data_IF_596837055993
#
_entry.id   IF_596837055993
#
_cell.length_a   1.000
_cell.length_b   1.000
_cell.length_c   1.000
_cell.angle_alpha   90.00
_cell.angle_beta   90.00
_cell.angle_gamma   90.00
#
_symmetry.space_group_name_H-M   'P 1'
#
loop_
_entity.id
_entity.type
_entity.pdbx_description
1 polymer ?
#
# COMPACT_ATOMS: atom_id res chain seq x y z
N UNK A 1 44.94 -11.26 36.32
CA UNK A 1 45.07 -10.47 34.92
C UNK A 1 44.28 -11.32 33.46
N UNK A 2 44.80 -12.79 33.80
CA UNK A 2 44.54 -13.76 32.91
C UNK A 2 43.42 -14.06 32.97
N UNK A 3 42.54 -14.20 33.89
CA UNK A 3 41.73 -14.21 34.32
C UNK A 3 39.85 -13.52 33.92
N UNK A 4 40.80 -12.07 34.46
CA UNK A 4 40.00 -11.33 34.05
C UNK A 4 39.45 -11.06 32.52
N UNK A 5 40.52 -11.21 31.34
CA UNK A 5 40.58 -11.21 30.22
C UNK A 5 39.92 -12.37 29.66
N UNK A 6 39.75 -13.78 30.18
CA UNK A 6 39.21 -14.78 29.70
C UNK A 6 37.71 -14.57 29.75
N UNK A 7 37.25 -13.72 30.96
CA UNK A 7 35.79 -13.60 31.05
C UNK A 7 35.55 -12.36 30.18
N UNK A 8 35.89 -11.34 30.11
CA UNK A 8 36.17 -10.10 29.22
C UNK A 8 35.63 -10.98 27.12
N UNK A 9 36.25 -11.75 27.08
CA UNK A 9 36.34 -12.40 25.79
C UNK A 9 35.04 -13.42 26.03
N UNK A 10 34.59 -13.98 26.26
CA UNK A 10 33.54 -15.10 26.78
C UNK A 10 32.22 -13.98 26.78
N UNK A 11 32.12 -12.60 27.30
CA UNK A 11 31.00 -11.54 26.97
C UNK A 11 31.26 -11.18 25.91
N UNK A 12 32.04 -11.42 25.02
CA UNK A 12 31.97 -10.35 23.83
C UNK A 12 31.26 -11.73 22.87
N UNK A 13 31.93 -12.87 23.12
CA UNK A 13 31.13 -14.20 22.25
C UNK A 13 29.72 -14.27 22.32
N UNK A 14 29.22 -14.41 23.50
CA UNK A 14 27.79 -13.93 23.78
C UNK A 14 26.83 -12.96 23.08
N UNK A 15 27.33 -11.41 22.63
CA UNK A 15 27.35 -10.78 22.26
C UNK A 15 26.89 -10.63 20.55
N UNK A 16 27.07 -11.87 19.84
CA UNK A 16 27.20 -12.13 18.44
C UNK A 16 26.13 -12.82 18.33
N UNK A 17 25.41 -13.09 19.05
CA UNK A 17 24.03 -14.17 18.19
C UNK A 17 23.15 -12.95 17.72
N UNK A 18 23.22 -12.22 17.23
CA UNK A 18 22.17 -11.73 16.06
C UNK A 18 21.66 -12.46 15.98
N UNK A 19 20.29 -12.70 16.30
CA UNK A 19 19.56 -14.49 15.89
C UNK A 19 19.38 -13.94 14.24
N UNK A 20 19.27 -14.45 13.05
CA UNK A 20 19.16 -14.23 11.85
C UNK A 20 17.60 -13.73 12.54
N UNK A 21 17.01 -13.00 12.24
CA UNK A 21 15.15 -13.10 12.58
C UNK A 21 14.74 -14.07 11.40
N UNK A 22 14.08 -15.18 11.78
CA UNK A 22 13.47 -15.88 10.80
C UNK A 22 12.91 -15.22 9.95
N UNK A 23 13.38 -14.99 8.65
CA UNK A 23 12.44 -14.51 8.14
C UNK A 23 11.35 -15.20 7.33
N UNK A 24 10.11 -14.70 7.72
CA UNK A 24 9.00 -15.44 7.41
C UNK A 24 8.64 -15.36 5.91
N UNK A 25 9.03 -17.01 4.97
CA UNK A 25 8.71 -17.21 3.67
C UNK A 25 7.47 -16.62 3.31
N UNK A 26 7.16 -15.85 2.00
CA UNK A 26 6.07 -15.02 1.58
C UNK A 26 5.66 -15.92 1.16
N UNK A 27 4.01 -16.80 0.87
CA UNK A 27 3.59 -17.75 0.50
C UNK A 27 2.42 -17.61 -0.73
N UNK A 28 2.15 -16.10 0.18
CA UNK A 28 0.65 -15.86 -0.87
C UNK A 28 0.79 -13.77 -0.64
N UNK A 29 0.49 -13.45 -1.82
CA UNK A 29 -0.02 -12.02 -1.80
C UNK A 29 -1.15 -11.69 -2.94
N UNK A 30 -1.84 -10.80 -1.92
CA UNK A 30 -3.28 -10.03 -2.38
C UNK A 30 -2.55 -8.73 -3.19
N UNK A 31 -2.74 -8.16 -4.36
CA UNK A 31 -3.08 -7.60 -5.09
C UNK A 31 -4.31 -7.10 -4.93
N UNK A 32 -4.45 -5.70 -4.79
CA UNK A 32 -5.12 -5.03 -4.84
C UNK A 32 -5.32 -3.94 -5.84
N UNK A 33 -6.28 -3.90 -7.01
CA UNK A 33 -6.68 -2.89 -7.68
C UNK A 33 -7.65 -1.77 -7.52
N UNK A 34 -6.96 -0.60 -6.79
CA UNK A 34 -8.15 0.20 -6.60
C UNK A 34 -9.53 0.71 -7.95
N UNK A 35 -10.34 1.23 -7.29
CA UNK A 35 -11.71 1.79 -7.46
C UNK A 35 -12.14 0.12 -8.30
N UNK A 36 -13.44 0.97 -9.44
CA UNK A 36 -13.77 -0.74 -10.32
C UNK A 36 -15.25 -0.44 -10.23
N UNK A 37 -15.30 -0.84 -11.25
CA UNK A 37 -17.20 -0.89 -11.50
C UNK A 37 -17.72 0.79 -11.53
N UNK A 38 -18.83 0.96 -10.30
CA UNK A 38 -18.87 2.43 -10.15
C UNK A 38 -18.16 3.58 -9.67
N UNK A 39 -16.99 3.18 -9.34
CA UNK A 39 -15.76 4.29 -8.93
C UNK A 39 -14.39 4.24 -9.75
N UNK A 40 -14.79 5.27 -10.70
CA UNK A 40 -13.64 5.76 -11.65
C UNK A 40 -12.14 5.65 -11.24
N UNK A 41 -12.17 6.12 -9.82
CA UNK A 41 -11.09 6.72 -9.18
C UNK A 41 -10.89 8.24 -10.00
N UNK A 42 -9.54 8.57 -10.07
CA UNK A 42 -9.31 9.65 -11.02
C UNK A 42 -9.16 9.79 -12.28
N UNK A 43 -9.44 10.71 -13.04
CA UNK A 43 -10.13 10.94 -14.12
C UNK A 43 -8.67 11.53 -14.85
N UNK A 44 -8.27 11.25 -15.47
CA UNK A 44 -7.54 11.80 -16.81
C UNK A 44 -8.22 12.18 -17.89
N UNK A 45 -7.02 12.50 -19.11
CA UNK A 45 -8.01 13.08 -20.27
C UNK A 45 -8.17 11.93 -21.34
N UNK A 46 -7.99 10.51 -21.00
CA UNK A 46 -7.74 9.41 -21.50
C UNK A 46 -8.12 8.19 -21.15
N UNK A 47 -7.78 7.94 -20.37
CA UNK A 47 -7.54 7.08 -19.24
C UNK A 47 -8.62 7.02 -17.67
N UNK A 48 -9.18 6.05 -17.11
CA UNK A 48 -9.55 6.36 -15.71
C UNK A 48 -8.46 5.30 -15.04
N UNK A 49 -8.65 5.58 -13.86
CA UNK A 49 -7.63 5.07 -12.50
C UNK A 49 -8.40 3.57 -12.28
N UNK A 50 -9.25 3.71 -12.51
CA UNK A 50 -9.79 2.03 -12.47
C UNK A 50 -9.58 1.24 -13.67
N UNK A 51 -9.46 1.13 -14.70
CA UNK A 51 -8.83 0.46 -16.02
C UNK A 51 -7.16 0.14 -15.68
N UNK A 52 -6.22 1.58 -15.45
CA UNK A 52 -4.66 1.45 -15.45
C UNK A 52 -4.72 0.32 -14.02
N UNK A 53 -5.24 0.74 -13.01
CA UNK A 53 -5.00 0.07 -11.61
C UNK A 53 -5.33 -1.49 -11.96
N UNK A 54 -6.18 -1.82 -12.69
CA UNK A 54 -6.47 -3.03 -13.10
C UNK A 54 -5.95 -4.17 -14.12
N UNK A 55 -5.04 -3.08 -14.73
CA UNK A 55 -4.23 -3.49 -15.73
C UNK A 55 -2.70 -4.05 -14.91
N UNK A 56 -2.18 -2.88 -14.50
CA UNK A 56 -1.04 -2.58 -14.06
C UNK A 56 -1.00 -4.26 -12.84
N UNK A 57 -2.34 -4.86 -11.74
CA UNK A 57 -2.32 -5.23 -10.87
C UNK A 57 -2.25 -7.26 -11.74
N UNK A 58 -2.58 -6.75 -12.91
CA UNK A 58 -2.87 -8.15 -13.52
C UNK A 58 -1.01 -8.70 -14.11
N UNK A 59 -0.67 -7.61 -14.72
CA UNK A 59 0.71 -7.90 -15.10
C UNK A 59 1.52 -8.07 -14.01
N UNK A 60 1.34 -7.33 -12.83
CA UNK A 60 2.06 -8.03 -11.86
C UNK A 60 1.55 -9.18 -11.33
N UNK A 61 0.62 -9.70 -10.81
CA UNK A 61 0.54 -10.61 -10.35
C UNK A 61 0.87 -11.61 -11.62
N UNK A 62 1.07 -11.47 -12.71
CA UNK A 62 1.36 -12.83 -13.87
C UNK A 62 2.78 -12.53 -13.72
N UNK A 63 3.32 -11.57 -13.44
CA UNK A 63 4.66 -11.71 -13.02
C UNK A 63 5.20 -12.22 -11.85
N UNK A 64 4.40 -12.25 -11.59
CA UNK A 64 4.72 -13.06 -10.09
C UNK A 64 4.74 -14.12 -9.90
N UNK A 65 3.57 -14.81 -10.53
CA UNK A 65 3.31 -16.01 -10.74
C UNK A 65 4.65 -16.82 -11.66
N UNK A 66 4.97 -16.28 -12.62
CA UNK A 66 6.42 -16.13 -13.43
C UNK A 66 7.09 -16.63 -12.66
N UNK A 67 7.76 -15.55 -11.88
CA UNK A 67 8.97 -15.60 -11.21
C UNK A 67 9.31 -15.94 -10.02
N UNK A 68 7.70 -16.18 -9.50
CA UNK A 68 7.91 -16.78 -8.25
C UNK A 68 6.76 -17.88 -8.47
N UNK A 69 7.25 -18.86 -8.49
CA UNK A 69 5.86 -19.93 -8.27
C UNK A 69 5.21 -20.86 -7.29
N UNK A 70 6.16 -20.39 -6.41
CA UNK A 70 5.63 -20.97 -4.72
C UNK A 70 4.78 -19.70 -4.44
N UNK A 71 4.10 -18.46 -4.52
CA UNK A 71 3.71 -17.78 -3.97
C UNK A 71 2.25 -17.45 -4.74
N UNK A 72 1.39 -17.69 -4.08
CA UNK A 72 -0.13 -17.78 -4.18
C UNK A 72 -0.71 -16.14 -4.61
N UNK A 73 -0.73 -15.94 -5.43
CA UNK A 73 -1.84 -14.36 -5.89
C UNK A 73 -2.91 -14.34 -6.14
N UNK A 74 -3.28 -13.52 -5.23
CA UNK A 74 -4.59 -13.37 -5.20
C UNK A 74 -5.26 -11.78 -5.85
N UNK A 75 -5.91 -11.88 -6.56
CA UNK A 75 -6.74 -10.32 -6.85
C UNK A 75 -8.38 -10.15 -5.84
N UNK A 76 -8.41 -9.01 -5.41
CA UNK A 76 -9.25 -8.41 -4.80
C UNK A 76 -10.76 -7.99 -6.16
N UNK A 77 -10.30 -7.83 -7.45
CA UNK A 77 -11.17 -7.90 -8.52
C UNK A 77 -9.99 -8.43 -9.56
N UNK A 78 -10.53 -9.06 -10.37
CA UNK A 78 -9.84 -8.91 -11.79
C UNK A 78 -10.69 -8.74 -13.12
N UNK A 79 -12.32 -8.13 -13.15
CA UNK A 79 -12.55 -7.60 -13.63
C UNK A 79 -12.82 -5.82 -13.76
N UNK A 80 -13.65 -5.22 -14.74
CA UNK A 80 -14.48 -3.71 -13.87
C UNK A 80 -15.69 -4.22 -13.03
N UNK A 81 -15.19 -4.43 -11.15
CA UNK A 81 -16.71 -4.63 -10.42
C UNK A 81 -16.46 -3.38 -9.24
N UNK A 82 -17.21 -3.30 -8.87
CA UNK A 82 -16.94 -2.57 -7.91
C UNK A 82 -16.68 -3.61 -6.24
N UNK A 83 -15.73 -3.52 -5.44
CA UNK A 83 -15.03 -4.10 -4.14
C UNK A 83 -15.14 -2.92 -2.92
N UNK A 84 -15.88 -3.20 -1.81
CA UNK A 84 -15.97 -1.78 -1.30
C UNK A 84 -14.52 -2.24 -0.49
N UNK A 85 -13.82 -0.79 -0.06
CA UNK A 85 -13.17 -0.78 0.50
C UNK A 85 -12.17 -1.92 2.06
N UNK A 86 -13.39 -2.14 2.96
CA UNK A 86 -13.39 -3.52 3.77
C UNK A 86 -13.33 -4.44 2.82
N UNK A 87 -14.27 -4.55 2.11
CA UNK A 87 -14.38 -6.02 1.51
C UNK A 87 -12.89 -6.41 0.78
N UNK A 88 -12.00 -5.97 0.35
CA UNK A 88 -10.37 -5.85 -0.06
C UNK A 88 -9.57 -6.59 0.90
N UNK A 89 -9.58 -5.35 2.41
CA UNK A 89 -8.86 -6.01 3.30
C UNK A 89 -9.69 -7.48 4.03
N UNK A 90 -10.89 -7.61 4.15
CA UNK A 90 -11.96 -9.02 4.40
C UNK A 90 -10.97 -10.18 3.46
N UNK A 91 -10.88 -10.26 1.86
CA UNK A 91 -10.84 -11.41 1.56
C UNK A 91 -9.26 -11.45 1.51
N UNK A 92 -8.48 -10.73 1.68
CA UNK A 92 -6.50 -10.68 2.00
C UNK A 92 -7.20 -11.34 3.46
N UNK A 93 -7.24 -10.83 4.45
CA UNK A 93 -7.24 -11.49 6.03
C UNK A 93 -8.08 -13.08 5.48
N UNK A 94 -9.14 -13.62 5.17
CA UNK A 94 -9.77 -14.78 4.91
C UNK A 94 -9.08 -15.85 4.16
N UNK A 95 -7.80 -15.15 3.65
CA UNK A 95 -6.44 -16.11 2.81
C UNK A 95 -5.19 -16.11 3.39
N UNK A 96 -5.27 -15.87 4.46
CA UNK A 96 -4.33 -15.32 4.83
C UNK A 96 -3.09 -14.80 4.55
N UNK A 97 -2.99 -13.96 3.52
CA UNK A 97 -2.17 -13.25 2.85
C UNK A 97 -0.98 -12.87 3.66
N UNK A 98 0.00 -13.15 3.16
CA UNK A 98 1.37 -12.89 3.85
C UNK A 98 1.44 -11.19 3.30
N UNK A 99 0.92 -10.62 2.27
CA UNK A 99 1.08 -9.37 2.23
C UNK A 99 -0.28 -8.70 1.52
N UNK A 100 -0.15 -7.23 1.46
CA UNK A 100 -1.52 -6.69 0.73
C UNK A 100 -0.40 -5.91 0.23
N UNK A 101 -1.25 -5.61 -1.04
CA UNK A 101 -0.44 -4.29 -1.96
C UNK A 101 -1.40 -4.25 -3.03
N UNK A 102 -1.79 -2.62 -2.18
CA UNK A 102 -2.87 -1.77 -3.70
C UNK A 102 -2.30 -0.69 -4.07
N UNK A 103 -2.74 -0.88 -5.58
CA UNK A 103 -2.46 -0.05 -6.78
C UNK A 103 -2.82 1.09 -7.04
N UNK A 104 -2.54 2.12 -7.28
CA UNK A 104 -3.36 3.93 -7.31
C UNK A 104 -2.67 3.89 -8.08
N UNK A 105 -3.53 5.05 -8.77
CA UNK A 105 -2.84 6.47 -9.74
C UNK A 105 -3.23 7.93 -9.32
N UNK A 106 -2.54 8.61 -8.03
CA UNK A 106 -2.32 9.62 -7.69
C UNK A 106 -3.03 10.89 -8.52
N UNK A 107 -3.71 11.72 -8.53
CA UNK A 107 -3.95 12.84 -9.10
C UNK A 107 -3.79 14.42 -8.36
N UNK A 108 -4.00 15.44 -8.85
CA UNK A 108 -3.77 16.47 -8.66
C UNK A 108 -4.33 17.52 -9.21
N UNK A 109 -4.72 18.78 -8.20
CA UNK A 109 -6.01 19.72 -9.06
C UNK A 109 -4.53 20.32 -10.24
N UNK A 110 -3.68 20.84 -10.03
CA UNK A 110 -2.41 20.97 -11.14
C UNK A 110 -1.78 19.88 -11.86
N UNK A 111 -1.59 19.83 -12.83
CA UNK A 111 -0.84 19.11 -13.62
C UNK A 111 0.62 18.72 -13.57
N UNK A 112 1.16 19.91 -13.18
CA UNK A 112 2.67 19.64 -12.58
C UNK A 112 3.09 18.57 -12.01
N UNK A 113 2.60 17.77 -10.71
CA UNK A 113 3.20 16.46 -9.58
C UNK A 113 2.92 15.18 -10.95
N UNK A 114 4.42 15.00 -10.37
CA UNK A 114 5.12 13.76 -11.41
C UNK A 114 5.86 12.80 -10.23
N UNK A 115 5.37 11.22 -10.28
CA UNK A 115 6.67 10.39 -10.26
C UNK A 115 5.61 9.45 -8.90
N UNK A 116 6.71 8.73 -8.47
CA UNK A 116 5.47 7.36 -7.12
C UNK A 116 6.27 8.03 -5.60
N UNK A 117 4.97 7.15 -5.38
CA UNK A 117 5.22 7.12 -3.40
C UNK A 117 4.00 6.30 -3.43
N UNK A 118 4.79 5.54 -1.91
CA UNK A 118 4.42 4.07 -1.71
C UNK A 118 3.90 5.14 0.02
N UNK A 119 3.08 4.46 0.10
CA UNK A 119 1.98 4.73 1.49
C UNK A 119 1.92 3.32 2.08
N UNK A 120 1.96 3.70 3.69
CA UNK A 120 1.48 2.66 4.38
C UNK A 120 0.81 3.36 5.52
N UNK A 121 0.04 2.82 6.39
CA UNK A 121 -1.18 2.83 7.21
C UNK A 121 -0.51 4.03 8.00
N UNK A 122 -1.01 4.84 8.88
CA UNK A 122 -0.14 6.09 9.92
C UNK A 122 -0.56 7.22 9.62
N UNK A 123 0.09 8.02 10.71
CA UNK A 123 -0.23 9.47 10.80
C UNK A 123 0.34 10.35 9.63
N UNK A 124 -1.04 10.72 9.11
CA UNK A 124 -0.36 11.73 8.21
C UNK A 124 0.74 12.68 8.53
N UNK A 125 1.96 13.19 8.20
CA UNK A 125 2.95 14.11 8.04
C UNK A 125 2.63 15.40 7.46
N UNK A 126 1.94 15.97 6.60
CA UNK A 126 1.51 16.70 5.72
C UNK A 126 0.07 17.03 5.39
N UNK A 127 -0.46 18.15 4.63
CA UNK A 127 -1.42 18.26 4.34
C UNK A 127 -1.73 17.66 3.18
N UNK A 128 -0.65 17.28 2.17
CA UNK A 128 -0.41 16.63 0.83
C UNK A 128 -0.73 15.00 0.74
N UNK A 129 -0.78 14.40 2.16
CA UNK A 129 -0.47 12.99 2.40
C UNK A 129 -2.15 12.77 3.03
N UNK A 130 -2.66 13.43 3.77
CA UNK A 130 -4.59 13.86 4.22
C UNK A 130 -4.90 13.76 2.89
N UNK A 131 -4.76 14.68 1.62
CA UNK A 131 -5.16 15.06 0.80
C UNK A 131 -5.53 13.74 -0.04
N UNK A 132 -4.40 12.97 -0.12
CA UNK A 132 -4.32 11.97 -1.28
C UNK A 132 -5.21 10.73 -0.71
N UNK A 133 -5.57 10.58 1.18
CA UNK A 133 -6.28 9.57 2.03
C UNK A 133 -7.30 10.08 1.41
N UNK A 134 -8.38 11.37 1.61
CA UNK A 134 -9.36 11.72 1.29
C UNK A 134 -9.68 11.47 0.32
N UNK A 135 -8.99 11.42 -1.18
CA UNK A 135 -9.35 11.26 -2.38
C UNK A 135 -9.70 9.99 -2.08
N UNK A 136 -8.53 9.26 -2.08
CA UNK A 136 -9.22 7.44 -1.75
C UNK A 136 -9.90 6.79 -0.84
N UNK A 137 -10.08 7.62 -0.02
CA UNK A 137 -10.69 7.12 1.20
C UNK A 137 -12.40 7.69 0.31
N UNK A 138 -12.36 8.66 -0.15
CA UNK A 138 -13.89 8.77 -0.55
C UNK A 138 -14.68 8.01 -1.60
N UNK A 139 -14.07 6.82 -2.07
CA UNK A 139 -14.50 5.73 -2.95
C UNK A 139 -15.69 4.90 -1.94
N UNK A 140 -15.55 5.41 -0.60
CA UNK A 140 -16.85 4.98 0.39
C UNK A 140 -18.27 5.13 -0.02
N UNK A 141 -18.32 6.85 -1.05
CA UNK A 141 -19.55 7.20 -1.88
C UNK A 141 -19.72 6.87 -2.70
N UNK A 142 -18.96 5.49 -3.07
CA UNK A 142 -19.88 4.62 -4.10
C UNK A 142 -20.35 3.26 -3.95
N UNK A 143 -20.77 3.06 -2.45
CA UNK A 143 -20.50 2.05 -1.45
C UNK A 143 -21.75 2.15 -0.91
N UNK A 144 -22.88 1.24 -0.88
CA UNK A 144 -24.40 0.79 -0.66
C UNK A 144 -24.64 1.23 0.88
N UNK A 145 -23.76 0.75 1.73
CA UNK A 145 -24.10 1.00 3.29
C UNK A 145 -22.87 1.90 3.98
N UNK A 146 -21.78 2.52 3.03
CA UNK A 146 -20.78 3.44 3.64
C UNK A 146 -21.34 3.72 4.98
N UNK A 147 -22.50 4.28 5.52
CA UNK A 147 -22.51 4.97 6.43
C UNK A 147 -22.64 3.70 8.03
N UNK A 148 -22.99 2.36 7.77
CA UNK A 148 -23.16 1.32 8.52
C UNK A 148 -21.55 0.59 8.73
N UNK A 149 -21.15 0.83 7.55
CA UNK A 149 -19.68 -0.07 7.23
C UNK A 149 -18.54 0.67 7.75
N UNK A 150 -18.53 2.00 8.03
CA UNK A 150 -17.21 2.55 8.56
C UNK A 150 -17.64 3.53 9.75
N UNK A 151 -18.85 2.99 10.56
CA UNK A 151 -19.27 3.92 11.87
C UNK A 151 -19.32 5.52 11.55
N UNK A 152 -20.12 5.74 10.37
CA UNK A 152 -20.24 6.82 9.73
C UNK A 152 -18.87 7.88 9.54
N UNK A 153 -18.13 7.19 9.22
CA UNK A 153 -16.62 7.86 8.96
C UNK A 153 -16.96 8.80 7.69
N UNK A 154 -16.84 9.96 7.85
CA UNK A 154 -16.21 11.36 6.84
C UNK A 154 -15.31 11.37 5.92
N UNK A 155 -14.76 11.02 5.24
CA UNK A 155 -13.99 10.98 3.98
C UNK A 155 -13.28 12.72 4.16
N UNK A 156 -14.12 13.75 4.43
CA UNK A 156 -13.63 14.89 3.86
C UNK A 156 -13.68 15.52 5.28
N UNK A 157 -13.75 14.98 6.48
CA UNK A 157 -13.61 15.68 7.68
C UNK A 157 -12.29 15.27 8.30
N UNK A 158 -11.46 16.02 8.71
CA UNK A 158 -9.99 16.10 9.54
C UNK A 158 -9.75 15.40 11.23
N UNK A 159 -10.93 15.28 11.83
CA UNK A 159 -11.26 14.85 13.03
C UNK A 159 -11.30 13.49 12.48
N UNK A 160 -11.80 12.83 11.33
CA UNK A 160 -12.30 11.35 11.68
C UNK A 160 -10.86 10.70 10.96
N UNK A 161 -9.74 11.39 10.43
CA UNK A 161 -8.47 10.65 10.40
C UNK A 161 -7.86 10.79 11.35
N UNK A 162 -7.82 11.37 12.16
CA UNK A 162 -7.45 11.47 13.91
C UNK A 162 -7.63 10.75 14.23
N UNK A 163 -9.19 9.87 14.18
CA UNK A 163 -9.36 8.74 14.62
C UNK A 163 -8.47 7.32 14.52
N UNK A 164 -8.24 7.59 13.09
CA UNK A 164 -7.95 6.63 12.21
C UNK A 164 -6.13 6.81 12.37
N UNK A 165 -5.53 7.15 12.86
CA UNK A 165 -4.17 7.52 13.49
C UNK A 165 -3.73 6.64 14.60
N UNK A 166 -5.01 6.41 15.64
CA UNK A 166 -4.81 5.80 16.82
C UNK A 166 -4.93 4.17 16.35
N UNK A 167 -5.11 3.87 15.58
CA UNK A 167 -5.17 2.56 14.90
C UNK A 167 -3.77 2.05 14.38
N UNK A 168 -2.34 2.17 15.82
CA UNK A 168 -1.26 1.39 14.85
C UNK A 168 -1.28 0.17 14.62
N UNK A 169 -1.06 -0.42 13.11
CA UNK A 169 -1.06 -1.64 13.06
C UNK A 169 -0.06 -2.37 13.37
N UNK A 170 -0.56 -3.65 14.19
CA UNK A 170 1.01 -4.34 14.45
C UNK A 170 2.24 -4.67 13.16
N UNK A 171 1.99 -4.67 11.74
CA UNK A 171 2.28 -4.93 11.13
C UNK A 171 3.26 -3.35 10.23
N UNK A 172 3.20 -2.54 11.05
CA UNK A 172 3.70 -1.35 10.82
C UNK A 172 5.12 -1.07 10.08
N UNK A 173 6.03 -1.88 10.95
CA UNK A 173 7.27 -1.82 10.24
C UNK A 173 7.52 -3.13 9.51
N UNK A 174 6.89 -4.11 9.37
CA UNK A 174 7.15 -4.39 7.92
C UNK A 174 6.49 -4.07 6.42
N UNK A 175 5.45 -3.02 7.23
CA UNK A 175 4.93 -2.49 5.65
C UNK A 175 6.03 -1.25 5.63
N UNK A 176 6.49 -0.57 6.22
CA UNK A 176 7.50 0.31 6.00
C UNK A 176 8.66 -0.66 5.51
N UNK A 177 9.35 -1.31 5.71
CA UNK A 177 10.20 -2.57 4.55
C UNK A 177 9.83 -2.80 3.52
N UNK A 178 8.21 -3.24 3.17
CA UNK A 178 7.87 -3.67 2.34
C UNK A 178 7.51 -2.71 1.29
N UNK A 179 7.02 -1.43 1.95
CA UNK A 179 7.31 0.15 0.60
C UNK A 179 8.67 0.86 0.54
N UNK A 180 9.55 1.00 1.12
CA UNK A 180 10.89 1.07 0.97
C UNK A 180 11.56 0.06 -0.07
N UNK A 181 11.47 -1.03 0.01
CA UNK A 181 11.38 -2.06 -1.31
C UNK A 181 11.01 -1.85 -2.60
N UNK A 182 9.21 -1.04 -2.86
CA UNK A 182 8.68 -0.92 -3.76
C UNK A 182 8.87 0.19 -4.22
N UNK A 183 9.14 1.07 -3.70
CA UNK A 183 10.01 2.42 -3.54
C UNK A 183 11.15 2.42 -4.73
N UNK A 184 12.05 1.86 -3.82
CA UNK A 184 13.38 1.67 -4.11
C UNK A 184 13.24 1.39 -5.99
N UNK A 185 12.40 0.22 -5.68
CA UNK A 185 12.44 -0.44 -7.40
C UNK A 185 12.02 0.40 -8.35
N UNK A 186 10.53 1.34 -8.34
CA UNK A 186 9.81 2.48 -8.85
C UNK A 186 10.82 3.16 -9.56
N UNK A 187 11.72 3.55 -8.20
CA UNK A 187 13.16 4.41 -8.81
C UNK A 187 14.04 4.22 -9.70
N UNK A 188 14.89 3.34 -8.77
CA UNK A 188 15.92 2.42 -9.65
C UNK A 188 15.98 1.66 -10.76
N UNK A 189 14.74 0.73 -10.90
CA UNK A 189 14.68 0.19 -12.29
C UNK A 189 13.70 0.66 -12.83
N UNK A 190 12.68 1.80 -12.86
CA UNK A 190 11.66 2.05 -13.50
C UNK A 190 11.76 3.73 -13.83
N UNK A 191 13.16 4.01 -13.31
CA UNK A 191 13.75 5.15 -13.70
C UNK A 191 12.29 6.39 -13.09
N UNK A 192 11.32 6.19 -12.31
CA UNK A 192 10.23 7.44 -12.02
C UNK A 192 11.46 7.79 -10.89
N UNK A 193 10.19 9.49 -10.42
CA UNK A 193 11.01 10.18 -9.76
C UNK A 193 10.31 9.64 -8.62
N UNK A 194 11.14 9.77 -7.66
CA UNK A 194 11.37 9.48 -6.35
C UNK A 194 10.28 10.65 -5.20
N UNK A 195 9.32 10.01 -4.36
CA UNK A 195 8.52 11.31 -3.73
C UNK A 195 8.49 10.45 -2.82
N UNK A 196 9.47 8.78 -2.14
CA UNK A 196 9.35 8.56 -0.72
C UNK A 196 8.29 7.85 -0.45
N UNK A 197 8.77 7.00 0.70
CA UNK A 197 7.77 6.47 1.57
C UNK A 197 6.52 7.47 2.40
N UNK A 198 5.47 7.45 2.23
CA UNK A 198 4.90 8.36 3.45
C UNK A 198 3.60 7.21 3.89
N UNK A 199 2.73 8.06 4.80
CA UNK A 199 2.12 7.58 5.69
C UNK A 199 0.96 8.64 5.64
N UNK A 200 -0.35 7.91 5.96
CA UNK A 200 -1.63 8.56 5.87
C UNK A 200 -2.70 7.34 6.49
N UNK A 201 -3.75 7.74 6.99
CA UNK A 201 -5.33 7.02 6.94
C UNK A 201 -5.82 6.41 5.77
N UNK A 202 -5.55 5.25 5.35
CA UNK A 202 -6.37 4.69 4.45
C UNK A 202 -6.89 3.70 4.73
N UNK A 203 -8.51 3.42 4.28
CA UNK A 203 -9.64 2.80 4.93
C UNK A 203 -9.03 1.43 4.37
N UNK A 204 -8.53 1.53 3.19
CA UNK A 204 -8.34 -0.28 2.47
C UNK A 204 -7.04 -0.65 3.30
N UNK A 205 -6.20 -0.05 3.86
CA UNK A 205 -5.18 -0.59 5.04
C UNK A 205 -5.36 -0.98 6.56
N UNK A 206 -6.35 -0.06 6.86
CA UNK A 206 -7.10 0.21 8.02
C UNK A 206 -7.29 -1.36 8.83
N UNK A 207 -7.80 -2.38 8.29
CA UNK A 207 -8.29 -3.69 8.15
C UNK A 207 -7.34 -4.90 8.20
N UNK A 208 -6.24 -4.72 7.39
CA UNK A 208 -5.41 -5.28 7.16
C UNK A 208 -5.01 -6.21 8.35
N UNK A 209 -4.85 -7.53 8.23
CA UNK A 209 -3.96 -8.54 9.40
C UNK A 209 -2.51 -8.82 8.68
N UNK A 210 -1.87 -8.45 7.94
CA UNK A 210 -0.93 -8.63 7.31
C UNK A 210 0.08 -7.35 6.98
N UNK A 211 1.44 -7.12 6.72
CA UNK A 211 2.13 -6.41 5.96
C UNK A 211 1.44 -5.45 4.71
N UNK A 212 0.91 -4.21 4.45
CA UNK A 212 0.34 -3.72 3.95
C UNK A 212 0.45 -2.43 3.49
N UNK A 213 0.60 -2.36 1.75
CA UNK A 213 1.16 -0.59 1.17
C UNK A 213 -0.21 -0.13 0.56
N UNK A 214 0.09 1.25 -0.01
CA UNK A 214 -0.96 1.79 -1.27
C UNK A 214 0.11 2.37 -2.00
N UNK A 215 0.18 1.75 -3.37
CA UNK A 215 1.27 2.33 -4.18
C UNK A 215 0.87 3.19 -5.00
N UNK A 216 1.26 4.63 -5.14
CA UNK A 216 0.83 5.27 -5.89
C UNK A 216 1.68 5.38 -7.07
N UNK A 217 1.55 4.78 -8.07
CA UNK A 217 2.32 4.44 -9.40
C UNK A 217 2.36 5.71 -10.47
N UNK A 218 1.75 6.43 -10.67
CA UNK A 218 2.00 8.11 -10.97
C UNK A 218 0.90 8.90 -10.90
N UNK A 219 1.14 10.10 -11.66
CA UNK A 219 0.12 10.98 -11.44
C UNK A 219 -1.02 11.10 -12.88
N UNK A 220 -1.70 10.55 -12.86
CA UNK A 220 -3.51 10.72 -13.81
C UNK A 220 -3.61 12.25 -14.45
N UNK A 221 -3.44 12.74 -13.35
CA UNK A 221 -3.33 14.70 -13.80
C UNK A 221 -2.31 15.27 -14.68
N UNK A 222 -1.47 14.63 -14.60
CA UNK A 222 -0.07 14.62 -15.44
C UNK A 222 -0.16 14.35 -16.73
N UNK A 223 -0.26 15.02 -18.23
CA UNK A 223 -0.43 14.48 -19.17
C UNK A 223 0.76 13.42 -19.94
N UNK A 224 2.04 13.81 -19.45
CA UNK A 224 3.12 13.13 -19.61
C UNK A 224 3.04 11.71 -18.81
N UNK A 225 2.63 11.63 -17.58
CA UNK A 225 2.61 10.42 -16.55
C UNK A 225 1.22 9.58 -16.86
N UNK A 226 0.28 10.51 -17.46
CA UNK A 226 -0.62 9.68 -17.96
C UNK A 226 -0.26 8.86 -19.40
N UNK A 227 -0.01 9.53 -20.33
CA UNK A 227 0.43 8.53 -21.15
C UNK A 227 1.69 7.56 -21.20
N UNK A 228 2.71 7.36 -20.26
CA UNK A 228 3.19 6.62 -19.55
C UNK A 228 2.65 5.30 -18.93
N UNK A 229 1.82 5.87 -18.47
CA UNK A 229 0.65 4.17 -17.80
C UNK A 229 -0.17 3.92 -18.44
#
# INVERSE_FOLDING_TARGET
LILFFLILISNFIFLNEVKAQDRKKITSVVIDAGHGGKDPGAIGKKAKEKDITLKIAKMTGDYIKKNCPDVKVIYTRSSDVSVSLLRRAQIANEQNADLFISIHCNANASPQPYGVETFVMGEHRNAANLEVAKKENAAIMYEDNAQEDYDNFNPNSTEAYIMLNFFQSEYKNASLDLAERIQNQLVKRVGRKDRGVQQAGFLVLYKTAMPSVLVEIGFLSNPAEENFL
#
